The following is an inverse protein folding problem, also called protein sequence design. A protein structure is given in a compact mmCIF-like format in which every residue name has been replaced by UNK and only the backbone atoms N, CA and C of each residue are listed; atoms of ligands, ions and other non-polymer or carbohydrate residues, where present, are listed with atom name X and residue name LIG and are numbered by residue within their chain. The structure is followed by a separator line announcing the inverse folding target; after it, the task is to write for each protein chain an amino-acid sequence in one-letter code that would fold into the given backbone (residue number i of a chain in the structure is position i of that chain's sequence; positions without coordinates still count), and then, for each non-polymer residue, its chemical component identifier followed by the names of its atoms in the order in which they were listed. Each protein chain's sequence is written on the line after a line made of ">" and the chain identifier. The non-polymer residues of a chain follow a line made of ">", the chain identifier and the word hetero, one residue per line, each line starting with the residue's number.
data_IF_238273210949
#
_entry.id   IF_238273210949
#
_cell.length_a   1.000
_cell.length_b   1.000
_cell.length_c   1.000
_cell.angle_alpha   90.00
_cell.angle_beta   90.00
_cell.angle_gamma   90.00
#
_symmetry.space_group_name_H-M   'P 1'
#
loop_
_entity.id
_entity.type
_entity.pdbx_description
1 polymer ?
#
# COMPACT_ATOMS: atom_id res chain seq x y z
N UNK A 1 3.93 -4.09 19.96
CA UNK A 1 3.83 -2.87 18.60
C UNK A 1 4.79 -3.18 17.38
N UNK A 2 5.46 -3.79 17.70
CA UNK A 2 6.65 -4.43 16.10
C UNK A 2 5.74 -5.24 15.44
N UNK A 3 5.67 -6.57 16.61
CA UNK A 3 5.33 -7.63 16.23
C UNK A 3 3.99 -7.54 15.98
N UNK A 4 3.17 -6.97 16.62
CA UNK A 4 1.83 -6.69 16.74
C UNK A 4 1.16 -6.18 15.14
N UNK A 5 2.14 -5.27 14.63
CA UNK A 5 1.67 -4.27 13.44
C UNK A 5 2.39 -4.90 12.02
N UNK A 6 2.98 -5.82 12.16
CA UNK A 6 3.89 -6.48 11.27
C UNK A 6 5.21 -5.28 10.67
N UNK A 7 5.53 -4.45 11.87
CA UNK A 7 6.74 -3.45 11.07
C UNK A 7 8.05 -4.50 10.30
N UNK A 8 7.95 -4.39 9.59
CA UNK A 8 9.69 -4.99 9.17
C UNK A 8 11.23 -4.11 8.60
N UNK A 9 10.57 -2.56 8.28
CA UNK A 9 11.62 -1.53 8.65
C UNK A 9 11.64 -0.24 9.77
N UNK A 10 12.97 0.00 9.50
CA UNK A 10 13.20 1.17 10.17
C UNK A 10 14.18 2.76 8.89
N UNK A 11 13.95 3.62 9.67
CA UNK A 11 12.87 3.87 10.42
C UNK A 11 11.11 3.87 9.75
N UNK A 12 10.26 4.04 10.84
CA UNK A 12 9.04 2.86 10.71
C UNK A 12 8.03 4.09 11.94
N UNK A 13 7.09 4.80 11.15
CA UNK A 13 5.85 5.47 11.49
C UNK A 13 4.30 4.88 11.35
N UNK A 14 3.91 4.64 12.79
CA UNK A 14 2.72 3.89 12.68
C UNK A 14 2.07 5.28 12.85
N UNK A 15 0.32 4.77 12.28
CA UNK A 15 -0.67 5.80 12.89
C UNK A 15 -1.67 5.12 13.06
N UNK A 16 -2.05 5.16 14.61
CA UNK A 16 -3.42 4.32 14.98
C UNK A 16 -4.39 5.02 15.36
N UNK A 17 -5.63 4.67 15.03
CA UNK A 17 -6.82 5.08 15.75
C UNK A 17 -7.19 5.20 17.16
N UNK A 18 -8.07 5.44 17.89
CA UNK A 18 -8.48 5.06 19.45
C UNK A 18 -8.73 4.16 19.59
N UNK A 19 -8.66 2.89 19.04
CA UNK A 19 -9.52 1.19 19.15
C UNK A 19 -7.90 0.69 18.87
N UNK A 20 -7.26 1.49 18.39
CA UNK A 20 -5.56 0.57 17.99
C UNK A 20 -5.89 0.13 16.58
N UNK A 21 -7.04 -0.01 15.56
CA UNK A 21 -6.71 -0.20 14.10
C UNK A 21 -5.75 0.67 13.97
N UNK A 22 -4.77 -0.20 12.72
CA UNK A 22 -4.26 0.93 12.18
C UNK A 22 -4.68 1.60 10.83
N UNK A 23 -4.19 3.05 10.98
CA UNK A 23 -5.01 3.71 9.61
C UNK A 23 -3.88 3.58 8.92
N UNK A 24 -2.44 4.32 8.49
CA UNK A 24 -1.89 4.03 7.55
C UNK A 24 -0.27 3.78 8.62
N UNK A 25 0.64 3.82 7.46
CA UNK A 25 2.10 3.88 7.78
C UNK A 25 3.04 4.75 7.34
N UNK A 26 4.24 4.95 7.91
CA UNK A 26 5.32 5.73 6.81
C UNK A 26 6.49 5.09 7.11
N UNK A 27 7.13 4.44 5.41
CA UNK A 27 7.55 3.74 6.11
C UNK A 27 9.33 4.21 5.51
N UNK A 28 10.33 4.25 6.06
CA UNK A 28 11.95 5.05 5.43
C UNK A 28 11.42 6.91 5.93
N UNK A 29 12.19 7.48 4.93
CA UNK A 29 12.81 8.24 5.28
C UNK A 29 11.71 9.03 3.90
N UNK A 30 11.33 10.49 4.27
CA UNK A 30 10.50 11.71 3.42
C UNK A 30 11.18 12.81 3.44
N UNK A 31 11.43 13.21 2.36
CA UNK A 31 11.52 15.03 2.41
C UNK A 31 10.33 15.66 3.10
N UNK A 32 10.47 17.19 3.97
CA UNK A 32 9.78 17.40 5.06
C UNK A 32 8.53 17.94 4.21
N UNK A 33 8.14 18.53 2.95
CA UNK A 33 7.50 18.45 2.17
C UNK A 33 6.10 17.66 2.22
N UNK A 34 6.98 16.39 1.44
CA UNK A 34 6.39 14.99 1.05
C UNK A 34 5.71 14.14 2.47
N UNK A 35 6.57 14.27 4.05
CA UNK A 35 6.10 13.78 4.78
C UNK A 35 4.37 14.68 5.44
N UNK A 36 4.83 15.79 5.21
CA UNK A 36 3.48 17.20 5.80
C UNK A 36 2.35 16.66 4.74
N UNK A 37 2.68 16.34 3.46
CA UNK A 37 1.37 15.66 2.70
C UNK A 37 0.88 14.64 3.28
N UNK A 38 1.77 13.37 3.27
CA UNK A 38 1.32 12.49 3.36
C UNK A 38 1.04 12.27 4.93
N UNK A 39 1.41 13.29 5.75
CA UNK A 39 0.51 13.21 7.67
C UNK A 39 -0.84 13.93 7.41
N UNK A 40 -0.84 14.84 6.38
CA UNK A 40 -2.39 15.50 6.41
C UNK A 40 -3.09 14.45 5.16
N UNK A 41 -2.79 13.75 4.35
CA UNK A 41 -3.72 12.36 3.95
C UNK A 41 -4.39 11.57 5.47
N UNK A 42 -3.33 11.44 6.07
CA UNK A 42 -3.33 10.01 7.02
C UNK A 42 -4.46 10.76 8.40
N UNK A 43 -4.09 12.00 8.03
CA UNK A 43 -5.26 12.52 9.15
C UNK A 43 -6.75 12.93 8.88
N UNK A 44 -6.77 13.22 7.19
CA UNK A 44 -7.96 13.07 6.59
C UNK A 44 -8.51 12.13 6.41
N UNK A 45 -7.96 10.75 6.70
CA UNK A 45 -8.08 9.42 6.40
C UNK A 45 -8.30 9.39 4.88
N UNK A 46 -7.33 10.12 3.91
CA UNK A 46 -7.59 10.44 2.57
C UNK A 46 -5.80 9.35 2.30
N UNK A 47 -6.26 8.67 1.16
CA UNK A 47 -5.13 7.68 0.67
C UNK A 47 -4.58 6.58 1.27
N UNK A 48 -5.20 6.18 2.00
CA UNK A 48 -5.35 5.14 3.40
C UNK A 48 -5.54 3.81 2.71
N UNK A 49 -5.46 2.69 3.26
CA UNK A 49 -5.74 1.54 3.00
C UNK A 49 -7.15 1.57 2.02
N UNK A 50 -7.42 2.20 3.41
CA UNK A 50 -9.49 2.11 3.77
C UNK A 50 -9.84 3.14 2.84
N UNK A 51 -9.38 4.29 2.78
CA UNK A 51 -10.09 4.89 1.45
C UNK A 51 -9.56 3.98 0.22
N UNK A 52 -8.75 3.97 -0.51
CA UNK A 52 -8.57 3.02 -1.26
C UNK A 52 -9.57 2.20 -1.55
N UNK A 53 -10.01 0.95 -0.51
CA UNK A 53 -11.00 -0.16 -0.89
C UNK A 53 -12.10 0.51 -1.24
N UNK A 54 -12.86 1.81 -0.05
CA UNK A 54 -13.98 2.22 -0.18
C UNK A 54 -14.09 2.52 -2.11
N UNK A 55 -12.89 3.85 -2.48
CA UNK A 55 -13.17 3.93 -3.42
C UNK A 55 -13.52 3.13 -4.80
N UNK A 56 -12.28 1.34 -4.55
CA UNK A 56 -12.46 0.62 -5.08
C UNK A 56 -13.85 -0.09 -4.98
N UNK A 57 -14.48 -0.45 -4.40
CA UNK A 57 -15.49 -1.00 -4.11
C UNK A 57 -16.80 -0.15 -4.48
N UNK A 58 -16.90 1.24 -4.50
CA UNK A 58 -17.57 2.06 -5.31
C UNK A 58 -17.29 2.25 -6.71
N UNK A 59 -16.22 1.11 -7.72
CA UNK A 59 -16.28 1.37 -8.59
C UNK A 59 -14.95 1.90 -9.51
N UNK A 60 -14.30 2.76 -8.54
CA UNK A 60 -12.99 3.11 -9.27
C UNK A 60 -12.26 2.43 -9.11
N UNK A 61 -11.76 2.04 -10.53
CA UNK A 61 -10.75 1.14 -11.05
C UNK A 61 -9.79 1.34 -12.29
N UNK A 62 -8.75 1.87 -12.08
CA UNK A 62 -7.52 2.15 -12.66
C UNK A 62 -6.45 1.76 -11.97
N UNK A 63 -5.16 1.68 -12.70
CA UNK A 63 -4.18 1.47 -12.30
C UNK A 63 -3.30 1.77 -11.29
N UNK A 64 -3.41 3.11 -11.17
CA UNK A 64 -2.70 3.80 -9.96
C UNK A 64 -3.47 3.03 -8.64
N UNK A 65 -4.94 3.37 -8.72
CA UNK A 65 -5.88 3.09 -7.56
C UNK A 65 -5.13 1.27 -7.00
N UNK A 66 -5.27 0.67 -7.99
CA UNK A 66 -4.80 -0.74 -7.84
C UNK A 66 -3.36 -1.16 -7.21
N UNK A 67 -2.63 -0.52 -7.34
CA UNK A 67 -1.18 -0.40 -7.40
C UNK A 67 -0.95 0.07 -5.69
N UNK A 68 -1.77 1.38 -5.16
CA UNK A 68 -1.78 1.80 -4.12
C UNK A 68 -2.49 0.88 -3.17
N UNK A 69 -3.43 0.19 -3.49
CA UNK A 69 -4.09 -0.81 -2.55
C UNK A 69 -2.99 -2.23 -2.76
N UNK A 70 -2.42 -2.15 -3.57
CA UNK A 70 -1.41 -3.84 -3.25
C UNK A 70 -0.27 -2.93 -2.36
N UNK A 71 0.53 -1.79 -2.77
CA UNK A 71 1.85 -1.38 -2.10
C UNK A 71 1.23 -1.26 -0.58
N UNK A 72 0.20 -0.79 -0.42
CA UNK A 72 -0.40 -0.70 1.47
C UNK A 72 -0.80 -1.98 2.08
N UNK A 73 -0.98 -3.23 0.93
CA UNK A 73 -0.73 -4.42 1.69
C UNK A 73 0.47 -5.14 1.90
N UNK A 74 1.54 -5.12 0.84
CA UNK A 74 3.09 -5.28 1.15
C UNK A 74 3.73 -4.79 2.06
N UNK A 75 3.08 -3.43 2.69
CA UNK A 75 3.67 -2.61 3.32
C UNK A 75 3.27 -2.97 5.00
N UNK A 76 2.05 -3.90 4.99
CA UNK A 76 1.39 -4.15 6.32
C UNK A 76 1.85 -5.76 6.23
N UNK A 77 2.96 -6.00 5.44
CA UNK A 77 3.00 -7.64 5.08
C UNK A 77 1.77 -8.27 4.85
N UNK A 78 0.82 -8.41 4.41
CA UNK A 78 -0.44 -8.49 4.13
C UNK A 78 -0.45 -9.30 2.73
N UNK A 79 0.87 -9.96 2.43
CA UNK A 79 1.49 -10.16 1.20
C UNK A 79 0.63 -11.10 0.02
N UNK A 80 -0.61 -12.39 1.07
CA UNK A 80 -1.58 -12.96 0.29
C UNK A 80 -2.80 -11.69 -0.53
N UNK A 81 -3.08 -10.87 -0.29
CA UNK A 81 -3.67 -9.71 -0.82
C UNK A 81 -3.20 -9.09 -1.45
N UNK A 82 -1.87 -8.51 -1.11
CA UNK A 82 -0.79 -7.76 -2.58
C UNK A 82 -1.02 -8.42 -3.31
N UNK A 83 -0.53 -9.89 -3.58
CA UNK A 83 -0.38 -10.69 -4.35
C UNK A 83 -1.58 -10.55 -5.36
N UNK A 84 -2.94 -10.87 -4.90
CA UNK A 84 -4.07 -10.68 -5.14
C UNK A 84 -4.37 -9.12 -5.99
N UNK A 85 -4.46 -7.81 -5.48
CA UNK A 85 -4.05 -6.77 -6.51
C UNK A 85 -3.29 -6.49 -7.15
N UNK A 86 -1.74 -6.77 -7.12
CA UNK A 86 -0.78 -7.13 -7.62
C UNK A 86 -1.35 -7.69 -9.30
N UNK A 87 -1.86 -9.18 -8.80
CA UNK A 87 -2.41 -9.92 -10.17
C UNK A 87 -3.60 -9.43 -10.68
N UNK A 88 -4.19 -8.71 -10.17
CA UNK A 88 -5.38 -7.80 -10.72
C UNK A 88 -4.79 -6.66 -11.57
N UNK A 89 -3.74 -6.14 -11.59
CA UNK A 89 -2.76 -4.81 -11.98
C UNK A 89 -2.49 -5.37 -13.41
N UNK A 90 -1.67 -6.40 -13.10
CA UNK A 90 -0.91 -6.96 -14.38
C UNK A 90 -1.68 -8.06 -15.31
N UNK A 91 -2.83 -8.31 -15.04
CA UNK A 91 -4.08 -8.63 -15.73
C UNK A 91 -4.28 -7.72 -16.59
N UNK A 92 -5.01 -6.48 -15.85
CA UNK A 92 -5.72 -5.90 -16.30
C UNK A 92 -5.11 -4.76 -17.36
N UNK A 93 -4.27 -4.19 -16.86
CA UNK A 93 -3.26 -2.47 -17.29
C UNK A 93 -1.93 -3.61 -17.40
N UNK A 94 -1.79 -4.35 -19.07
CA UNK A 94 -0.14 -5.06 -18.85
C UNK A 94 0.45 -3.88 -19.59
N UNK A 95 1.64 -3.21 -19.05
CA UNK A 95 2.49 -2.02 -19.49
C UNK A 95 3.81 -2.25 -19.32
N UNK A 96 4.52 -2.79 -19.74
CA UNK A 96 5.94 -3.44 -19.67
C UNK A 96 6.77 -1.97 -19.43
N UNK A 97 6.05 -1.13 -20.00
CA UNK A 97 6.94 0.38 -19.47
C UNK A 97 6.85 1.20 -18.22
N UNK A 98 5.29 0.63 -17.67
CA UNK A 98 5.11 1.21 -16.49
C UNK A 98 5.81 0.34 -15.47
N UNK A 99 6.14 1.86 -14.41
CA UNK A 99 6.88 1.55 -13.19
C UNK A 99 5.82 0.21 -12.17
N UNK A 100 4.55 0.66 -12.32
CA UNK A 100 4.03 -0.21 -11.20
C UNK A 100 3.63 -1.75 -12.15
N UNK A 101 3.57 -1.27 -13.08
CA UNK A 101 3.64 -3.05 -13.53
C UNK A 101 4.96 -3.96 -13.64
N UNK A 102 5.72 -3.15 -13.72
CA UNK A 102 7.29 -3.84 -13.22
C UNK A 102 7.16 -4.05 -11.68
N UNK A 103 6.71 -3.34 -10.86
CA UNK A 103 6.59 -4.04 -9.18
C UNK A 103 5.80 -4.69 -9.02
N UNK A 104 4.80 -4.40 -9.22
CA UNK A 104 3.95 -5.55 -9.19
C UNK A 104 4.06 -7.41 -10.50
N UNK A 105 5.01 -7.49 -11.16
CA UNK A 105 5.52 -8.62 -11.42
C UNK A 105 6.69 -8.47 -10.81
N UNK A 106 7.46 -8.25 -9.86
CA UNK A 106 8.77 -8.05 -9.32
C UNK A 106 8.26 -8.44 -7.93
N UNK A 107 6.87 -8.12 -7.39
CA UNK A 107 6.57 -8.49 -6.19
C UNK A 107 5.93 -10.13 -6.10
N UNK A 108 5.15 -10.40 -7.29
CA UNK A 108 4.90 -11.57 -7.37
C UNK A 108 5.66 -12.93 -7.71
N UNK A 109 7.05 -12.30 -8.63
CA UNK A 109 7.74 -13.31 -8.75
C UNK A 109 8.37 -13.51 -7.11
N UNK A 110 8.55 -12.74 -6.46
CA UNK A 110 9.67 -12.78 -5.06
C UNK A 110 8.49 -13.81 -4.13
N UNK A 111 7.34 -13.67 -4.06
CA UNK A 111 6.00 -14.05 -3.53
C UNK A 111 6.54 -15.95 -4.16
N UNK A 112 6.32 -16.16 -4.78
CA UNK A 112 6.15 -17.32 -5.50
C UNK A 112 7.45 -18.05 -4.74
N UNK A 113 8.68 -17.87 -4.53
CA UNK A 113 9.64 -18.49 -3.69
C UNK A 113 9.72 -18.24 -2.18
N UNK A 114 8.48 -17.72 -1.21
CA UNK A 114 8.78 -17.79 -0.20
C UNK A 114 7.82 -19.06 0.48
#
# INVERSE_FOLDING_TARGET
>A
MYKQYNCQFVPHLLFVDSEGNEVDRIIGFLPPTEYLLRLNDIINKRNTLDDYLTRFEEGEINSDLIAAIAAKYEDRKENEKAAEFYSILISNYPDPSSELYQNGKFFLATYEFV
#
